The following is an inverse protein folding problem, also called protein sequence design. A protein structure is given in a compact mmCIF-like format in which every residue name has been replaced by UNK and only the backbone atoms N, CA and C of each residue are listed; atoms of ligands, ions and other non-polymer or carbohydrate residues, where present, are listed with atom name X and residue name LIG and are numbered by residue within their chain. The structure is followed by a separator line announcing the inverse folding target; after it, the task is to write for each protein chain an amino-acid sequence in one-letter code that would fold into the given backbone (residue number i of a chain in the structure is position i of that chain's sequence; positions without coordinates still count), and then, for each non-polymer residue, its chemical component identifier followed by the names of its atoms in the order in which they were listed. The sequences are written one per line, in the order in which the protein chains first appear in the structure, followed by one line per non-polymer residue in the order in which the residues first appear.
data_IF_088177054621
#
_entry.id   IF_088177054621
#
_cell.length_a   1.000
_cell.length_b   1.000
_cell.length_c   1.000
_cell.angle_alpha   90.00
_cell.angle_beta   90.00
_cell.angle_gamma   90.00
#
_symmetry.space_group_name_H-M   'P 1'
#
loop_
_entity.id
_entity.type
_entity.pdbx_description
1 polymer ?
#
# COMPACT_ATOMS: atom_id res chain seq x y z
N UNK A 1 21.23 -9.25 -8.48
CA UNK A 1 19.95 -8.03 -8.85
C UNK A 1 20.81 -6.71 -9.50
N UNK A 2 20.28 -5.80 -9.73
CA UNK A 2 20.60 -4.72 -9.90
C UNK A 2 20.54 -4.01 -8.69
N UNK A 3 20.81 -3.03 -8.34
CA UNK A 3 20.97 -2.25 -6.70
C UNK A 3 19.63 -1.41 -7.05
N UNK A 4 19.07 -0.80 -5.70
CA UNK A 4 17.90 -0.05 -5.83
C UNK A 4 17.72 1.70 -6.78
N UNK A 5 19.43 2.06 -6.78
CA UNK A 5 19.45 3.39 -7.69
C UNK A 5 19.76 3.27 -9.47
N UNK A 6 20.17 2.03 -9.37
CA UNK A 6 20.00 1.49 -11.15
C UNK A 6 18.60 1.35 -11.70
N UNK A 7 17.71 0.63 -10.71
CA UNK A 7 16.53 0.24 -10.80
C UNK A 7 15.60 1.27 -11.37
N UNK A 8 15.93 2.74 -9.52
CA UNK A 8 15.48 3.13 -10.75
C UNK A 8 15.81 4.31 -11.60
N UNK A 9 17.05 4.46 -11.66
CA UNK A 9 17.69 5.31 -13.22
C UNK A 9 16.98 5.07 -14.35
N UNK A 10 17.01 3.50 -14.41
CA UNK A 10 16.81 2.57 -15.72
C UNK A 10 15.63 2.51 -16.31
N UNK A 11 14.54 2.89 -14.96
CA UNK A 11 13.20 2.66 -14.96
C UNK A 11 12.31 3.51 -16.24
N UNK A 12 11.83 2.63 -16.80
CA UNK A 12 11.08 3.11 -18.25
C UNK A 12 9.67 2.84 -18.19
N UNK A 13 9.03 2.12 -17.23
CA UNK A 13 7.77 1.51 -17.44
C UNK A 13 7.85 0.17 -17.52
N UNK A 14 6.76 -0.41 -17.45
CA UNK A 14 6.61 -1.78 -17.77
C UNK A 14 6.85 -2.14 -19.36
N UNK A 15 7.23 -3.64 -19.33
CA UNK A 15 8.08 -4.11 -20.66
C UNK A 15 7.18 -4.58 -21.38
N UNK A 16 6.69 -3.85 -22.83
CA UNK A 16 5.78 -4.44 -23.32
C UNK A 16 4.11 -4.76 -22.97
N UNK A 17 3.72 -4.16 -21.69
CA UNK A 17 2.59 -4.34 -20.75
C UNK A 17 2.58 -6.19 -20.27
N UNK A 18 3.80 -6.69 -20.32
CA UNK A 18 3.68 -7.78 -19.60
C UNK A 18 4.88 -7.93 -18.43
N UNK A 19 3.58 -8.40 -17.48
CA UNK A 19 3.90 -8.55 -16.16
C UNK A 19 5.27 -9.22 -15.24
N UNK A 20 5.06 -11.10 -15.69
CA UNK A 20 6.20 -11.61 -15.63
C UNK A 20 8.00 -11.16 -16.63
N UNK A 21 7.95 -10.41 -17.42
CA UNK A 21 9.06 -10.03 -18.35
C UNK A 21 9.42 -8.67 -17.87
N UNK A 22 8.43 -7.75 -17.09
CA UNK A 22 8.81 -6.49 -16.29
C UNK A 22 9.34 -7.42 -14.80
N UNK A 23 8.95 -7.97 -13.94
CA UNK A 23 9.54 -8.72 -12.66
C UNK A 23 11.04 -8.91 -13.20
N UNK A 24 11.06 -10.04 -14.27
CA UNK A 24 12.34 -10.44 -14.45
C UNK A 24 13.22 -9.05 -14.96
N UNK A 25 12.97 -8.45 -15.86
CA UNK A 25 14.17 -7.65 -16.69
C UNK A 25 14.12 -6.68 -15.18
N UNK A 26 13.29 -6.26 -14.36
CA UNK A 26 13.60 -5.11 -13.36
C UNK A 26 14.61 -5.34 -12.59
N UNK A 27 14.31 -6.60 -11.98
CA UNK A 27 14.99 -7.44 -10.50
C UNK A 27 16.42 -8.61 -11.41
N UNK A 28 16.65 -8.72 -12.78
CA UNK A 28 17.83 -9.30 -13.23
C UNK A 28 17.37 -10.48 -13.05
N UNK A 29 16.67 -11.50 -13.14
CA UNK A 29 15.68 -12.69 -12.55
C UNK A 29 16.31 -13.36 -14.08
N UNK A 30 16.46 -14.94 -13.61
CA UNK A 30 16.48 -15.85 -14.94
C UNK A 30 15.55 -15.45 -15.15
N UNK A 31 15.69 -16.28 -16.62
CA UNK A 31 14.42 -16.41 -17.56
C UNK A 31 13.89 -17.80 -16.84
N UNK A 32 14.62 -19.14 -16.55
CA UNK A 32 13.67 -20.01 -16.10
C UNK A 32 13.68 -19.74 -14.75
N UNK A 33 13.18 -19.02 -14.11
CA UNK A 33 13.20 -18.66 -12.85
C UNK A 33 11.94 -19.48 -11.67
N UNK A 34 12.54 -20.25 -11.14
CA UNK A 34 11.75 -21.06 -10.40
C UNK A 34 11.51 -21.01 -8.56
N UNK A 35 11.56 -19.80 -8.38
CA UNK A 35 10.92 -19.46 -7.12
C UNK A 35 9.48 -19.53 -7.42
N UNK A 36 9.23 -20.10 -6.46
CA UNK A 36 7.68 -19.99 -5.50
C UNK A 36 7.88 -18.99 -4.25
N UNK A 37 6.13 -17.90 -4.75
CA UNK A 37 6.03 -17.13 -4.17
C UNK A 37 5.05 -17.45 -3.39
N UNK A 38 5.26 -17.20 -2.17
CA UNK A 38 4.15 -17.92 -0.90
C UNK A 38 3.90 -16.48 -0.22
N UNK A 39 2.44 -17.03 0.25
CA UNK A 39 1.99 -16.35 1.34
C UNK A 39 0.72 -17.17 1.49
N UNK A 40 0.47 -17.29 2.97
CA UNK A 40 -0.49 -18.55 3.89
C UNK A 40 -0.45 -19.39 2.64
N UNK A 41 -1.32 -20.24 2.22
CA UNK A 41 -1.66 -21.53 1.73
C UNK A 41 -0.81 -21.31 0.08
N UNK A 42 -1.09 -20.23 -0.15
CA UNK A 42 -0.53 -19.92 -1.85
C UNK A 42 0.99 -20.24 -1.89
N UNK A 43 1.62 -20.82 -3.22
CA UNK A 43 2.64 -21.18 -3.98
C UNK A 43 2.24 -20.98 -5.03
N UNK A 44 3.40 -20.10 -5.30
CA UNK A 44 3.37 -20.39 -7.65
C UNK A 44 4.56 -19.58 -7.99
N UNK A 45 5.17 -20.30 -8.70
CA UNK A 45 6.20 -19.74 -9.68
C UNK A 45 5.93 -18.32 -10.62
N UNK A 46 6.55 -17.26 -10.92
CA UNK A 46 6.10 -16.53 -11.96
C UNK A 46 5.64 -16.71 -13.05
N UNK A 47 6.04 -17.97 -13.76
CA UNK A 47 5.44 -18.55 -15.27
C UNK A 47 3.74 -18.79 -14.85
N UNK A 48 3.30 -19.44 -13.37
CA UNK A 48 2.25 -20.48 -13.48
C UNK A 48 1.05 -18.97 -13.44
N UNK A 49 1.66 -17.93 -12.33
CA UNK A 49 0.88 -16.67 -12.28
C UNK A 49 1.13 -15.97 -13.42
N UNK A 50 1.71 -15.86 -14.46
CA UNK A 50 1.97 -15.30 -15.71
C UNK A 50 0.71 -16.21 -16.77
N UNK A 51 0.85 -17.33 -16.64
CA UNK A 51 -0.81 -18.80 -17.40
C UNK A 51 -1.96 -18.47 -16.31
N UNK A 52 -1.98 -18.25 -15.53
CA UNK A 52 -3.45 -17.29 -14.92
C UNK A 52 -3.72 -15.82 -14.93
N UNK A 53 -2.60 -14.97 -15.48
CA UNK A 53 -3.15 -14.07 -15.75
C UNK A 53 -3.67 -14.10 -17.69
N UNK A 54 -3.08 -14.71 -18.53
CA UNK A 54 -3.57 -15.02 -19.39
C UNK A 54 -4.58 -15.71 -20.21
N UNK A 55 -5.00 -16.68 -19.08
CA UNK A 55 -6.22 -17.29 -19.37
C UNK A 55 -7.54 -16.66 -18.62
N UNK A 56 -6.89 -15.09 -17.86
CA UNK A 56 -8.14 -14.57 -17.01
C UNK A 56 -8.43 -14.63 -16.01
N UNK A 57 -7.81 -15.95 -15.84
CA UNK A 57 -8.87 -16.54 -13.93
C UNK A 57 -8.39 -15.57 -13.11
N UNK A 58 -7.79 -14.52 -13.24
CA UNK A 58 -6.90 -13.80 -12.03
C UNK A 58 -8.13 -12.30 -12.05
N UNK A 59 -9.03 -12.36 -13.53
CA UNK A 59 -9.93 -10.91 -13.61
C UNK A 59 -11.21 -10.80 -12.32
N UNK A 60 -10.77 -9.49 -11.93
CA UNK A 60 -11.76 -9.79 -10.41
C UNK A 60 -13.47 -9.10 -10.82
N UNK A 61 -14.12 -10.03 -10.03
CA UNK A 61 -15.24 -9.84 -10.76
C UNK A 61 -16.42 -8.95 -10.07
N UNK A 62 -16.59 -7.68 -11.05
CA UNK A 62 -17.74 -7.01 -10.46
C UNK A 62 -18.87 -7.34 -10.35
N UNK A 63 -20.30 -6.86 -9.76
CA UNK A 63 -21.91 -7.76 -9.81
C UNK A 63 -22.56 -6.53 -9.69
N UNK A 64 -23.54 -6.32 -10.51
CA UNK A 64 -24.57 -5.64 -10.23
C UNK A 64 -25.85 -6.53 -10.15
N UNK A 65 -27.01 -6.22 -9.55
CA UNK A 65 -28.12 -7.02 -9.09
C UNK A 65 -27.56 -8.38 -9.56
N UNK A 66 -26.53 -9.36 -8.70
CA UNK A 66 -26.06 -10.61 -8.79
C UNK A 66 -25.65 -10.78 -10.40
N UNK A 67 -25.37 -9.86 -11.55
CA UNK A 67 -24.47 -10.59 -12.71
C UNK A 67 -23.40 -10.02 -12.86
N UNK A 68 -22.50 -11.12 -12.99
CA UNK A 68 -21.42 -10.45 -13.44
C UNK A 68 -21.13 -9.08 -14.71
N UNK A 69 -20.40 -7.76 -13.94
CA UNK A 69 -20.08 -6.92 -15.09
C UNK A 69 -18.53 -6.88 -15.47
N UNK A 70 -18.53 -6.49 -16.65
CA UNK A 70 -17.35 -6.26 -17.15
C UNK A 70 -16.94 -4.91 -17.15
N UNK A 71 -15.87 -4.63 -16.67
CA UNK A 71 -15.05 -3.23 -16.59
C UNK A 71 -14.75 -2.90 -17.73
N UNK A 72 -14.18 -1.33 -18.17
CA UNK A 72 -13.98 -1.29 -19.16
C UNK A 72 -12.38 -0.73 -18.91
N UNK A 73 -11.65 -1.12 -19.81
CA UNK A 73 -10.29 -0.51 -19.62
C UNK A 73 -9.89 1.09 -19.27
N UNK A 74 -10.72 1.66 -19.72
CA UNK A 74 -11.04 3.02 -19.70
C UNK A 74 -11.62 3.48 -18.36
N UNK A 75 -12.27 2.86 -17.39
CA UNK A 75 -12.76 3.34 -16.19
C UNK A 75 -11.14 2.88 -15.33
N UNK A 76 -10.47 1.57 -15.51
CA UNK A 76 -9.29 1.41 -14.55
C UNK A 76 -8.61 2.38 -14.79
N UNK A 77 -8.41 2.88 -16.15
CA UNK A 77 -7.23 4.11 -16.31
C UNK A 77 -7.58 5.47 -15.59
N UNK A 78 -8.53 5.69 -15.58
CA UNK A 78 -9.50 6.54 -14.71
C UNK A 78 -9.05 6.28 -13.17
N UNK A 79 -9.57 4.89 -13.00
CA UNK A 79 -9.19 4.86 -10.98
C UNK A 79 -7.54 4.70 -11.19
N UNK A 80 -6.92 4.57 -11.68
CA UNK A 80 -5.36 4.47 -11.60
C UNK A 80 -4.84 5.94 -11.32
N UNK A 81 -5.32 6.56 -12.34
CA UNK A 81 -5.08 7.84 -12.70
C UNK A 81 -5.01 9.06 -10.96
N UNK A 82 -5.56 8.73 -10.41
CA UNK A 82 -5.95 8.90 -9.02
C UNK A 82 -4.77 8.94 -8.11
N UNK A 83 -4.17 8.19 -8.42
CA UNK A 83 -2.98 7.95 -7.17
C UNK A 83 -1.45 8.54 -8.39
N UNK A 84 -1.96 8.91 -9.63
CA UNK A 84 -0.32 9.27 -10.10
C UNK A 84 0.07 10.45 -9.75
N UNK A 85 1.46 10.84 -9.73
CA UNK A 85 2.13 11.64 -9.43
C UNK A 85 1.88 13.18 -9.95
N UNK A 86 1.19 12.83 -11.71
CA UNK A 86 0.74 14.08 -12.09
C UNK A 86 -0.59 14.58 -11.99
N UNK A 87 -1.60 14.04 -11.49
CA UNK A 87 -2.86 14.83 -11.31
C UNK A 87 -2.81 15.10 -9.69
N UNK A 88 -3.63 15.92 -9.68
CA UNK A 88 -4.09 16.84 -8.31
C UNK A 88 -5.52 15.77 -7.86
N UNK A 89 -4.97 14.99 -7.28
CA UNK A 89 -5.74 13.93 -6.42
C UNK A 89 -7.14 13.96 -5.74
N UNK A 90 -7.68 15.42 -5.27
CA UNK A 90 -8.66 15.79 -4.75
C UNK A 90 -9.47 16.16 -6.53
N UNK A 91 -9.40 16.66 -7.23
CA UNK A 91 -9.42 16.82 -9.15
C UNK A 91 -9.67 15.85 -9.52
N UNK A 92 -9.19 14.76 -9.42
CA UNK A 92 -9.17 13.08 -9.45
C UNK A 92 -10.08 12.45 -9.28
N UNK A 93 -10.36 12.26 -7.77
CA UNK A 93 -11.51 12.11 -7.28
C UNK A 93 -13.06 12.10 -7.75
N UNK A 94 -12.95 14.03 -8.20
CA UNK A 94 -14.16 14.07 -8.19
C UNK A 94 -14.47 14.33 -10.27
N UNK A 95 -13.48 14.06 -10.65
CA UNK A 95 -13.71 13.27 -12.32
C UNK A 95 -14.25 12.19 -12.43
N UNK A 96 -13.72 11.26 -11.46
CA UNK A 96 -13.63 9.96 -10.96
C UNK A 96 -15.14 9.56 -10.80
N UNK A 97 -15.72 10.33 -10.29
CA UNK A 97 -16.95 10.17 -9.59
C UNK A 97 -17.94 11.45 -10.84
N UNK A 98 -17.80 12.58 -11.19
CA UNK A 98 -18.50 12.89 -12.04
C UNK A 98 -19.11 12.31 -13.23
N UNK A 99 -17.84 11.50 -14.11
CA UNK A 99 -17.93 10.94 -15.56
C UNK A 99 -18.31 9.48 -14.92
N UNK A 100 -19.06 9.14 -13.94
CA UNK A 100 -19.05 7.59 -13.98
C UNK A 100 -20.74 7.54 -14.28
N UNK A 101 -20.87 6.39 -15.32
CA UNK A 101 -22.57 6.02 -15.79
C UNK A 101 -23.65 6.04 -14.44
N UNK A 102 -24.27 6.75 -14.42
CA UNK A 102 -25.42 5.84 -13.40
C UNK A 102 -25.49 4.28 -13.46
N UNK A 103 -25.76 3.37 -11.72
CA UNK A 103 -25.47 2.22 -11.60
C UNK A 103 -24.04 1.71 -11.90
N UNK A 104 -23.17 2.24 -12.37
CA UNK A 104 -22.06 1.18 -13.19
C UNK A 104 -20.89 1.17 -11.82
N UNK A 105 -20.10 0.23 -11.65
CA UNK A 105 -19.18 0.19 -10.95
C UNK A 105 -18.30 1.04 -10.58
N UNK A 106 -17.80 1.89 -11.63
CA UNK A 106 -17.33 3.19 -11.53
C UNK A 106 -18.15 4.14 -10.39
N UNK A 107 -19.19 4.05 -10.49
CA UNK A 107 -20.23 5.18 -9.52
C UNK A 107 -19.80 4.68 -8.42
N UNK A 108 -19.74 3.53 -7.96
CA UNK A 108 -19.97 3.00 -6.66
C UNK A 108 -18.62 2.99 -5.83
N UNK A 109 -17.18 2.49 -6.46
CA UNK A 109 -15.97 2.56 -6.41
C UNK A 109 -15.83 4.20 -6.30
N UNK A 110 -16.18 4.92 -7.06
CA UNK A 110 -15.98 6.17 -6.99
C UNK A 110 -16.60 6.94 -5.15
N UNK A 111 -18.06 6.56 -5.15
CA UNK A 111 -18.94 7.25 -4.31
C UNK A 111 -18.01 6.51 -2.98
N UNK A 112 -17.80 5.28 -2.74
CA UNK A 112 -17.13 4.95 -1.81
C UNK A 112 -15.69 5.55 -1.59
N UNK A 113 -15.16 5.47 -2.51
CA UNK A 113 -13.54 6.26 -2.54
C UNK A 113 -13.34 7.62 -1.89
N UNK A 114 -14.56 8.47 -2.36
CA UNK A 114 -14.98 9.74 -1.66
C UNK A 114 -15.44 9.86 -0.51
N UNK A 115 -16.26 8.87 -0.22
CA UNK A 115 -16.88 9.23 1.43
C UNK A 115 -15.47 8.25 2.14
N UNK A 116 -14.58 8.13 1.80
CA UNK A 116 -13.57 7.63 3.05
C UNK A 116 -12.12 8.98 2.78
N UNK A 117 -12.83 9.55 1.71
CA UNK A 117 -11.37 10.90 2.03
C UNK A 117 -11.54 11.90 3.14
N UNK A 118 -10.33 12.13 4.04
CA UNK A 118 -9.97 13.29 5.02
C UNK A 118 -9.41 13.34 4.84
N UNK A 119 -8.47 14.89 4.17
CA UNK A 119 -7.66 15.43 3.99
C UNK A 119 -7.17 16.98 3.85
N UNK A 120 -6.84 17.58 4.84
CA UNK A 120 -6.00 18.97 4.93
C UNK A 120 -5.79 19.25 4.51
N UNK A 121 -4.48 18.58 3.74
CA UNK A 121 -3.69 18.93 3.21
C UNK A 121 -3.55 19.38 1.30
N UNK A 122 -2.60 20.29 0.83
CA UNK A 122 -2.98 20.36 -0.55
C UNK A 122 -1.22 19.88 -1.12
N UNK A 123 -1.52 18.46 -2.02
CA UNK A 123 -0.25 17.95 -2.94
C UNK A 123 0.00 18.57 -3.57
N UNK A 124 1.22 18.78 -3.44
CA UNK A 124 1.66 19.07 -5.00
C UNK A 124 1.71 18.26 -6.27
N UNK A 125 1.71 18.78 -7.63
CA UNK A 125 1.78 17.85 -8.62
C UNK A 125 3.45 17.33 -8.78
N UNK A 126 3.60 16.02 -9.32
CA UNK A 126 5.01 15.69 -9.78
C UNK A 126 5.10 15.19 -11.49
N UNK A 127 5.62 15.32 -12.50
CA UNK A 127 6.37 15.02 -13.34
C UNK A 127 7.36 13.92 -13.36
N UNK A 128 8.13 14.27 -12.14
CA UNK A 128 9.65 13.79 -12.02
C UNK A 128 9.32 12.29 -11.33
N UNK A 129 8.39 12.10 -10.18
CA UNK A 129 8.29 11.17 -9.57
C UNK A 129 7.98 9.70 -10.19
N UNK A 130 9.11 9.24 -10.15
CA UNK A 130 8.99 7.48 -10.41
C UNK A 130 8.75 7.40 -9.30
N UNK A 131 8.43 5.77 -9.44
CA UNK A 131 7.75 4.67 -8.89
C UNK A 131 7.48 3.39 -9.70
N UNK A 132 8.43 2.39 -9.60
CA UNK A 132 8.39 1.01 -10.25
C UNK A 132 6.97 0.59 -9.69
N UNK A 133 6.88 0.40 -8.49
CA UNK A 133 5.74 -0.14 -7.35
C UNK A 133 4.01 -0.02 -8.19
N UNK A 134 4.40 1.42 -8.05
CA UNK A 134 3.10 1.94 -8.49
C UNK A 134 2.70 1.61 -10.47
N UNK A 135 3.79 1.97 -11.03
CA UNK A 135 3.33 1.49 -12.66
C UNK A 135 3.21 -0.51 -12.80
N UNK A 136 3.95 -0.65 -11.82
CA UNK A 136 3.66 -2.37 -12.08
C UNK A 136 2.04 -2.62 -11.36
N UNK A 137 1.35 -1.97 -10.25
CA UNK A 137 0.22 -1.82 -9.42
C UNK A 137 -0.28 -1.47 -10.86
N UNK A 138 -0.24 -0.40 -11.52
CA UNK A 138 -1.25 0.03 -12.64
C UNK A 138 -1.44 -1.23 -13.38
N UNK A 139 -0.42 -1.92 -14.18
CA UNK A 139 -0.45 -2.99 -14.94
C UNK A 139 -1.26 -4.43 -14.08
N UNK A 140 -0.69 -4.42 -12.96
CA UNK A 140 -1.50 -5.08 -12.18
C UNK A 140 -3.55 -5.04 -12.28
N UNK A 141 -3.79 -4.10 -12.24
CA UNK A 141 -4.97 -3.38 -12.43
C UNK A 141 -5.47 -3.42 -13.68
N UNK A 142 -5.11 -3.42 -14.91
CA UNK A 142 -5.57 -3.99 -16.49
C UNK A 142 -5.40 -5.43 -16.12
N UNK A 143 -4.57 -5.80 -15.88
CA UNK A 143 -4.80 -7.60 -16.36
C UNK A 143 -5.35 -7.97 -15.01
N UNK A 144 -6.19 -7.72 -14.25
CA UNK A 144 -6.94 -8.22 -13.24
C UNK A 144 -8.00 -7.92 -13.71
N UNK A 145 -8.64 -6.61 -14.23
CA UNK A 145 -9.56 -5.59 -14.88
C UNK A 145 -10.04 -4.81 -13.34
N UNK A 146 -9.27 -4.88 -12.58
CA UNK A 146 -9.80 -4.15 -10.80
C UNK A 146 -9.45 -2.45 -11.24
N UNK A 147 -10.94 -2.06 -10.89
CA UNK A 147 -11.84 -0.84 -10.97
C UNK A 147 -11.36 0.29 -9.65
N UNK A 148 -10.79 -0.49 -8.55
CA UNK A 148 -10.83 -0.52 -6.78
C UNK A 148 -11.97 -0.82 -6.18
N UNK A 149 -11.64 -0.66 -4.88
CA UNK A 149 -12.08 -1.36 -3.64
C UNK A 149 -13.63 -1.01 -3.37
N UNK A 150 -14.75 -2.13 -3.18
CA UNK A 150 -15.88 -1.39 -3.11
C UNK A 150 -16.11 -1.89 -1.71
N UNK A 151 -17.63 -0.85 -1.45
CA UNK A 151 -17.62 -0.43 0.28
C UNK A 151 -18.17 -2.21 0.69
N UNK A 152 -18.70 -2.78 0.74
CA UNK A 152 -18.79 -4.56 1.36
C UNK A 152 -17.78 -5.40 -0.05
N UNK A 153 -16.23 -5.27 0.04
CA UNK A 153 -15.44 -6.21 -0.36
C UNK A 153 -15.81 -7.65 -0.60
N UNK A 154 -15.82 -8.01 -1.66
CA UNK A 154 -15.79 -10.01 -1.46
C UNK A 154 -15.28 -10.39 -0.68
N UNK A 155 -13.75 -9.87 -0.28
CA UNK A 155 -12.88 -10.76 0.98
C UNK A 155 -13.29 -10.48 2.28
N UNK A 156 -14.16 -9.48 2.67
CA UNK A 156 -14.81 -9.17 4.07
C UNK A 156 -15.87 -10.74 4.75
N UNK A 157 -16.02 -11.66 3.52
CA UNK A 157 -16.55 -12.72 3.42
C UNK A 157 -15.50 -13.78 3.96
N UNK A 158 -15.78 -14.16 5.19
CA UNK A 158 -14.47 -15.39 5.66
C UNK A 158 -14.56 -16.65 4.67
N UNK A 159 -15.43 -16.97 3.43
CA UNK A 159 -15.71 -17.78 2.68
C UNK A 159 -14.05 -17.03 0.95
N UNK A 160 -14.56 -16.06 1.13
CA UNK A 160 -13.13 -15.45 0.01
C UNK A 160 -12.20 -15.06 0.64
N UNK A 161 -12.19 -14.50 1.86
CA UNK A 161 -10.63 -14.01 2.54
C UNK A 161 -9.67 -14.81 2.14
N UNK A 162 -9.36 -16.10 2.23
CA UNK A 162 -8.70 -17.02 2.08
C UNK A 162 -7.91 -17.21 0.76
N UNK A 163 -8.59 -16.60 -0.46
CA UNK A 163 -8.16 -16.70 -1.52
C UNK A 163 -7.15 -15.86 -2.07
N UNK A 164 -5.84 -15.05 -1.56
CA UNK A 164 -5.21 -13.99 -1.96
C UNK A 164 -4.64 -14.27 -3.04
N UNK A 165 -5.00 -12.91 -3.83
CA UNK A 165 -4.76 -12.90 -5.23
C UNK A 165 -2.86 -13.19 -5.97
N UNK A 166 -3.16 -13.92 -7.06
CA UNK A 166 -2.04 -14.77 -6.98
C UNK A 166 -0.55 -13.65 -7.23
N UNK A 167 -0.69 -12.73 -7.74
CA UNK A 167 0.02 -11.32 -7.93
C UNK A 167 0.71 -10.81 -6.60
N UNK A 168 -0.51 -11.04 -5.71
CA UNK A 168 0.50 -10.30 -4.37
C UNK A 168 1.64 -10.59 -3.89
N UNK A 169 1.92 -12.00 -4.08
CA UNK A 169 2.98 -12.08 -2.95
C UNK A 169 4.47 -11.71 -3.94
N UNK A 170 4.15 -11.46 -5.24
CA UNK A 170 5.12 -10.90 -6.20
C UNK A 170 5.40 -9.49 -6.02
N UNK A 171 4.45 -8.99 -5.20
CA UNK A 171 4.65 -7.35 -4.62
C UNK A 171 5.44 -7.59 -3.53
N UNK A 172 5.03 -8.33 -2.77
CA UNK A 172 5.59 -8.78 -0.94
C UNK A 172 6.71 -8.73 -1.08
N UNK A 173 7.58 -9.71 -2.05
CA UNK A 173 8.59 -9.99 -1.82
C UNK A 173 9.98 -9.14 -2.58
N UNK A 174 8.65 -7.96 -4.16
CA UNK A 174 9.91 -7.24 -4.51
C UNK A 174 9.64 -5.79 -3.91
N UNK A 175 8.40 -5.63 -3.41
CA UNK A 175 8.40 -3.75 -3.18
C UNK A 175 7.59 -3.93 -1.67
N UNK A 176 6.59 -5.08 -1.68
CA UNK A 176 6.28 -4.79 -0.33
C UNK A 176 4.48 -4.31 -0.23
N UNK A 177 3.97 -4.62 1.21
CA UNK A 177 2.62 -4.52 1.36
C UNK A 177 1.54 -3.85 0.52
N UNK A 178 2.11 -2.75 0.59
CA UNK A 178 1.21 -1.43 -0.22
C UNK A 178 2.20 -0.41 -0.74
N UNK A 179 1.81 0.22 -2.11
CA UNK A 179 2.06 1.21 -3.02
C UNK A 179 2.25 2.22 -2.45
N UNK A 180 3.46 2.94 -2.03
CA UNK A 180 3.64 4.03 -1.63
C UNK A 180 3.48 5.46 -2.94
N UNK A 181 1.92 5.52 -2.78
CA UNK A 181 1.22 6.81 -3.74
C UNK A 181 1.93 8.07 -3.54
N UNK A 182 2.18 8.68 -4.42
CA UNK A 182 3.09 9.84 -4.30
C UNK A 182 2.07 11.41 -3.27
N UNK A 183 1.06 10.80 -2.88
CA UNK A 183 -0.05 11.71 -2.39
C UNK A 183 0.47 11.47 -0.79
N UNK A 184 0.52 10.06 -0.28
CA UNK A 184 1.16 9.36 1.06
C UNK A 184 2.53 10.05 1.38
N UNK A 185 3.39 9.81 0.58
CA UNK A 185 4.89 10.39 0.34
C UNK A 185 5.06 11.70 0.92
N UNK A 186 4.07 12.70 0.29
CA UNK A 186 4.14 14.41 0.56
C UNK A 186 3.42 14.59 1.47
N UNK A 187 2.31 14.06 2.09
CA UNK A 187 1.58 13.87 2.99
C UNK A 187 2.33 13.99 4.69
N UNK A 188 3.21 12.41 4.59
CA UNK A 188 4.39 12.68 5.31
C UNK A 188 5.68 13.39 5.58
N UNK A 189 5.86 13.99 4.29
CA UNK A 189 6.94 15.03 4.09
C UNK A 189 6.63 16.66 4.62
N UNK A 190 5.02 16.90 4.34
CA UNK A 190 4.84 17.93 5.02
C UNK A 190 4.10 18.28 6.70
N UNK A 191 3.96 16.41 7.11
CA UNK A 191 4.18 16.36 8.72
C UNK A 191 5.64 16.27 9.15
N UNK A 192 6.66 16.06 8.78
CA UNK A 192 7.73 15.76 9.09
C UNK A 192 8.42 17.82 9.41
N UNK A 193 7.61 18.36 8.66
CA UNK A 193 7.74 20.20 8.12
C UNK A 193 6.91 20.61 9.23
N UNK A 194 5.73 20.53 9.54
CA UNK A 194 4.59 20.95 9.98
C UNK A 194 4.94 20.73 11.77
N UNK A 195 4.94 19.38 12.11
CA UNK A 195 5.96 18.67 13.59
C UNK A 195 7.25 19.39 14.09
N UNK A 196 7.76 19.90 13.06
CA UNK A 196 9.22 20.16 13.27
C UNK A 196 9.65 19.26 13.66
N UNK A 197 9.71 17.86 13.20
CA UNK A 197 9.88 16.28 13.43
C UNK A 197 11.68 16.51 13.13
N UNK A 198 12.37 15.55 13.73
CA UNK A 198 13.87 14.76 12.94
C UNK A 198 13.42 14.05 11.84
N UNK A 199 12.36 13.48 11.15
CA UNK A 199 12.16 12.74 10.37
C UNK A 199 10.97 11.58 10.69
N UNK A 200 10.78 10.48 10.22
CA UNK A 200 10.31 9.08 10.57
C UNK A 200 10.87 7.86 10.85
N UNK A 201 10.00 6.88 11.79
CA UNK A 201 10.42 5.74 12.11
C UNK A 201 9.65 4.52 11.57
N UNK A 202 9.91 3.87 10.48
CA UNK A 202 9.54 3.14 9.96
C UNK A 202 9.64 2.14 10.55
N UNK A 203 8.73 1.20 11.19
CA UNK A 203 8.45 0.22 11.62
C UNK A 203 7.87 -0.79 11.62
N UNK A 204 8.68 -1.90 11.26
CA UNK A 204 8.42 -3.10 10.56
C UNK A 204 8.40 -3.07 9.37
N UNK A 205 9.49 -2.48 8.74
CA UNK A 205 9.62 -1.61 7.94
C UNK A 205 9.99 -3.27 6.51
N UNK A 206 10.18 -4.20 7.09
CA UNK A 206 10.00 -5.31 6.00
C UNK A 206 11.75 -4.78 4.40
N UNK A 207 11.09 -5.34 3.79
CA UNK A 207 12.49 -4.54 3.00
C UNK A 207 12.45 -3.53 2.68
N UNK A 208 12.09 -3.06 3.01
CA UNK A 208 12.44 -0.93 3.09
C UNK A 208 12.10 -0.25 1.97
N UNK A 209 11.29 -0.88 1.02
CA UNK A 209 10.83 -0.06 0.00
C UNK A 209 10.14 1.43 0.25
N UNK A 210 9.17 1.15 1.35
CA UNK A 210 8.91 2.37 2.26
C UNK A 210 9.97 3.26 2.45
N UNK A 211 11.27 3.03 2.97
CA UNK A 211 11.96 3.49 3.38
C UNK A 211 12.66 4.46 2.64
N UNK A 212 13.41 3.76 0.95
CA UNK A 212 13.24 4.10 0.47
C UNK A 212 13.11 5.13 -0.20
N UNK A 213 11.49 4.94 -0.94
CA UNK A 213 10.89 6.30 -1.04
C UNK A 213 11.03 7.40 -0.50
N UNK A 214 10.84 7.37 0.99
CA UNK A 214 10.99 8.41 1.63
C UNK A 214 12.55 9.34 1.97
N UNK A 215 13.29 8.77 1.22
CA UNK A 215 14.57 8.82 1.59
C UNK A 215 14.64 9.34 0.26
N UNK A 216 14.27 9.24 -0.87
CA UNK A 216 14.48 9.78 -2.01
C UNK A 216 13.53 10.82 -1.74
N UNK A 217 13.01 11.31 -1.18
CA UNK A 217 12.03 12.76 -0.57
C UNK A 217 12.85 13.82 0.28
N UNK A 218 14.12 12.97 0.42
CA UNK A 218 15.30 13.31 1.34
C UNK A 218 15.25 13.72 3.29
N UNK A 219 14.03 12.85 2.91
CA UNK A 219 13.42 12.35 4.83
C UNK A 219 14.86 11.69 5.44
N UNK A 220 14.74 11.79 6.73
CA UNK A 220 15.56 11.05 7.47
C UNK A 220 14.68 10.05 7.73
N UNK A 221 14.67 8.97 7.41
CA UNK A 221 13.89 7.88 8.34
C UNK A 221 15.07 6.81 8.77
N UNK A 222 14.19 6.38 9.68
CA UNK A 222 14.77 5.26 10.36
C UNK A 222 14.03 3.57 10.21
N UNK A 223 15.03 3.30 9.47
CA UNK A 223 13.77 1.46 9.09
C UNK A 223 14.55 0.54 10.11
N UNK A 224 13.08 0.01 10.82
CA UNK A 224 13.32 -0.90 12.17
C UNK A 224 12.25 -2.09 11.81
N UNK A 225 13.22 -3.64 11.64
CA UNK A 225 12.56 -4.34 11.68
C UNK A 225 13.07 -5.82 12.32
N UNK A 226 12.70 -6.83 12.54
CA UNK A 226 13.37 -7.90 13.52
C UNK A 226 13.74 -8.83 12.17
N UNK A 227 14.02 -8.72 10.73
CA UNK A 227 13.83 -9.35 9.65
C UNK A 227 13.85 -11.08 9.30
N UNK A 228 12.42 -11.25 10.29
CA UNK A 228 11.90 -12.98 10.51
C UNK A 228 11.45 -12.80 8.79
N UNK A 229 10.87 -11.94 7.71
CA UNK A 229 10.38 -12.72 6.91
C UNK A 229 11.82 -12.56 5.96
N UNK A 230 11.81 -13.76 4.63
CA UNK A 230 12.19 -13.78 3.71
C UNK A 230 11.52 -12.56 2.47
N UNK A 231 12.72 -11.83 1.87
CA UNK A 231 11.96 -11.03 0.71
C UNK A 231 12.75 -11.43 -0.54
N UNK A 232 12.91 -11.52 -1.96
CA UNK A 232 13.85 -11.22 -2.69
C UNK A 232 14.83 -10.08 -2.76
N UNK A 233 13.92 -8.61 -2.97
CA UNK A 233 14.75 -7.59 -3.13
C UNK A 233 14.69 -6.92 -1.80
N UNK A 234 16.23 -6.50 -1.26
CA UNK A 234 16.39 -5.48 -0.08
C UNK A 234 16.39 -3.84 -0.75
N UNK A 235 15.69 -3.20 -0.62
CA UNK A 235 15.44 -2.01 -0.98
C UNK A 235 16.89 -1.15 -0.23
N UNK A 236 16.91 -1.09 0.82
CA UNK A 236 18.23 -0.61 2.17
C UNK A 236 19.15 -1.58 2.64
N UNK A 237 20.18 -1.20 2.81
CA UNK A 237 21.16 -2.53 3.78
C UNK A 237 21.44 -1.93 5.08
N UNK A 238 20.46 -0.80 5.46
CA UNK A 238 21.03 0.21 7.04
C UNK A 238 19.56 -0.24 7.23
N UNK A 239 18.66 -1.22 7.68
CA UNK A 239 17.82 -1.86 8.44
C UNK A 239 18.71 -2.03 10.18
N UNK A 240 17.81 -1.21 11.03
CA UNK A 240 18.15 -1.51 12.10
C UNK A 240 17.40 -2.66 12.77
N UNK A 241 18.34 -3.58 12.97
CA UNK A 241 17.48 -5.12 13.19
C UNK A 241 17.37 -5.50 14.25
N UNK A 242 16.25 -5.03 15.29
CA UNK A 242 15.39 -5.03 16.66
C UNK A 242 14.22 -5.83 16.94
N UNK A 243 13.91 -5.52 18.06
CA UNK A 243 12.27 -5.72 18.05
C UNK A 243 11.72 -4.00 17.96
N UNK A 244 11.22 -3.44 17.43
CA UNK A 244 10.32 -2.72 17.93
C UNK A 244 9.98 -1.58 19.09
N UNK A 245 9.51 -2.63 20.17
CA UNK A 245 9.46 -2.39 21.67
C UNK A 245 10.58 -1.93 21.82
N UNK A 246 11.67 -2.70 21.59
CA UNK A 246 12.82 -2.36 21.91
C UNK A 246 13.62 -1.31 21.19
N UNK A 247 13.62 -0.92 20.30
CA UNK A 247 13.84 -0.14 19.56
C UNK A 247 13.60 1.55 20.15
N UNK A 248 12.41 1.33 20.44
CA UNK A 248 11.73 2.41 20.99
C UNK A 248 12.04 2.94 22.17
N UNK A 249 12.28 1.98 23.59
CA UNK A 249 13.04 1.65 24.64
C UNK A 249 14.20 2.49 24.90
N UNK A 250 14.87 1.89 24.02
CA UNK A 250 16.41 2.67 23.98
C UNK A 250 16.37 4.08 22.79
N UNK A 251 15.57 4.69 22.10
CA UNK A 251 15.39 5.81 21.56
C UNK A 251 14.19 6.83 22.02
N UNK A 252 14.49 6.53 23.34
CA UNK A 252 13.23 8.06 24.01
C UNK A 252 11.81 7.62 23.64
N UNK A 253 11.53 6.43 23.25
CA UNK A 253 10.05 6.34 22.71
C UNK A 253 10.00 6.83 21.36
N UNK A 254 10.96 7.01 20.72
CA UNK A 254 10.69 8.49 19.49
C UNK A 254 10.62 9.56 18.94
N UNK A 255 10.36 10.14 20.53
CA UNK A 255 9.71 11.75 21.30
C UNK A 255 10.41 12.38 19.83
N UNK A 256 10.03 13.42 18.98
CA UNK A 256 9.93 14.11 18.32
C UNK A 256 10.39 13.38 16.53
N UNK A 257 9.91 12.10 16.35
CA UNK A 257 10.02 11.84 15.08
C UNK A 257 8.90 11.21 14.79
N UNK A 258 7.57 11.15 13.79
CA UNK A 258 6.69 10.33 13.21
C UNK A 258 7.13 8.69 13.67
N UNK A 259 5.83 8.10 13.54
CA UNK A 259 5.63 6.97 13.71
C UNK A 259 4.67 6.39 12.60
N UNK A 260 5.85 5.70 11.85
CA UNK A 260 5.04 4.90 10.40
C UNK A 260 4.75 3.32 10.63
N UNK A 261 3.81 2.71 10.86
CA UNK A 261 3.43 1.02 10.64
C UNK A 261 2.59 0.79 9.09
N UNK A 262 3.68 0.33 8.28
CA UNK A 262 2.89 -0.41 6.88
C UNK A 262 2.39 -1.50 7.37
N UNK A 263 1.19 -1.92 7.18
CA UNK A 263 0.44 -3.39 7.66
C UNK A 263 0.96 -3.61 8.73
N UNK A 264 -0.15 -3.18 10.23
CA UNK A 264 0.49 -3.34 11.62
C UNK A 264 0.34 -5.08 11.28
N UNK A 265 1.30 -5.39 12.31
CA UNK A 265 1.73 -6.54 12.47
C UNK A 265 1.24 -6.81 13.95
N UNK A 266 0.25 -7.78 14.11
CA UNK A 266 -0.84 -7.51 15.33
C UNK A 266 -0.70 -8.86 16.46
N UNK A 267 0.23 -10.06 15.12
CA UNK A 267 0.60 -11.47 16.09
C UNK A 267 1.48 -10.82 17.56
N UNK A 268 0.71 -11.71 18.20
CA UNK A 268 1.77 -11.34 19.59
C UNK A 268 1.29 -10.07 20.62
N UNK A 269 0.46 -8.87 20.42
CA UNK A 269 0.27 -7.74 20.89
C UNK A 269 1.39 -6.62 20.30
N UNK A 270 2.66 -7.63 19.21
CA UNK A 270 3.09 -6.00 18.89
C UNK A 270 2.56 -4.88 19.08
N UNK A 271 2.13 -4.17 17.92
CA UNK A 271 1.16 -3.05 17.19
C UNK A 271 0.99 -2.36 18.99
N UNK A 272 0.13 -3.32 19.63
CA UNK A 272 -0.38 -2.63 20.95
C UNK A 272 0.75 -2.09 21.80
N UNK A 273 2.21 -3.07 21.80
CA UNK A 273 3.06 -2.52 22.94
C UNK A 273 3.57 -1.16 22.54
N UNK A 274 4.12 -1.16 20.94
CA UNK A 274 4.66 -0.45 19.64
C UNK A 274 3.73 1.29 20.49
N UNK A 275 2.48 1.15 20.38
CA UNK A 275 1.86 2.09 20.25
C UNK A 275 1.94 2.50 21.82
N UNK A 276 2.11 1.69 22.76
CA UNK A 276 2.75 2.04 24.70
C UNK A 276 3.46 2.67 24.33
N UNK A 277 4.81 2.02 24.22
CA UNK A 277 6.05 2.90 24.61
C UNK A 277 6.02 3.74 23.38
N UNK A 278 5.69 4.16 22.47
CA UNK A 278 5.78 5.62 21.42
C UNK A 278 4.97 6.99 22.53
N UNK A 279 6.38 7.69 22.33
CA UNK A 279 5.97 8.91 22.75
C UNK A 279 6.28 10.18 21.75
N UNK A 280 6.00 10.12 20.84
CA UNK A 280 6.00 11.26 19.92
C UNK A 280 4.45 11.62 19.67
N UNK A 281 4.34 12.49 18.69
CA UNK A 281 2.62 13.34 18.66
C UNK A 281 2.00 12.71 17.72
N UNK A 282 2.80 11.75 16.27
CA UNK A 282 2.18 11.52 14.94
C UNK A 282 2.35 10.21 14.56
N UNK A 283 1.25 9.37 14.44
CA UNK A 283 1.04 7.83 14.48
C UNK A 283 0.22 8.04 12.50
N UNK A 284 1.14 7.29 11.95
CA UNK A 284 0.89 6.87 10.24
C UNK A 284 0.57 5.50 10.46
N UNK A 285 -0.28 5.12 10.00
CA UNK A 285 -0.96 3.66 9.64
C UNK A 285 -1.22 3.85 8.29
N UNK A 286 -0.53 2.53 7.40
CA UNK A 286 -1.22 2.55 6.41
C UNK A 286 -1.24 1.27 5.70
N UNK A 287 -2.50 0.48 5.11
CA UNK A 287 -2.45 -0.41 4.98
C UNK A 287 -4.39 -0.79 4.91
N UNK A 288 -4.89 -1.92 5.32
CA UNK A 288 -6.21 -2.45 4.72
C UNK A 288 -6.84 -1.54 5.63
N UNK A 289 -8.33 -0.77 5.17
CA UNK A 289 -9.37 0.22 5.78
C UNK A 289 -10.42 -0.66 6.24
N UNK A 290 -10.44 -2.11 5.01
CA UNK A 290 -11.95 -3.03 5.90
C UNK A 290 -11.32 -3.87 6.83
N UNK A 291 -12.41 -4.51 7.72
CA UNK A 291 -12.48 -5.77 8.33
C UNK A 291 -11.83 -6.73 7.44
N UNK A 292 -10.61 -7.11 6.93
CA UNK A 292 -10.46 -7.97 5.78
C UNK A 292 -9.85 -9.70 6.22
N UNK A 293 -9.92 -9.59 7.60
CA UNK A 293 -9.20 -10.80 8.18
C UNK A 293 -8.30 -11.29 8.16
N UNK A 294 -7.72 -10.28 7.17
CA UNK A 294 -5.99 -10.68 7.01
C UNK A 294 -5.19 -9.73 7.68
N UNK A 295 -5.30 -8.60 8.45
CA UNK A 295 -4.81 -8.22 9.54
C UNK A 295 -5.92 -8.84 11.03
N UNK A 296 -4.93 -8.74 12.64
CA UNK A 296 -5.42 -9.31 13.29
C UNK A 296 -7.06 -8.47 13.74
N UNK A 297 -7.39 -7.04 12.92
CA UNK A 297 -8.17 -7.09 13.31
C UNK A 297 -9.40 -7.38 12.23
N UNK A 298 -9.79 -9.25 13.11
CA UNK A 298 -10.79 -9.99 11.99
C UNK A 298 -12.13 -9.00 11.82
N UNK A 299 -12.79 -8.48 12.69
CA UNK A 299 -14.27 -8.03 12.85
C UNK A 299 -13.83 -6.06 13.32
N UNK A 300 -12.58 -5.92 12.61
CA UNK A 300 -13.48 -4.11 12.87
C UNK A 300 -11.73 -3.28 11.89
N UNK A 301 -12.28 -2.31 11.77
CA UNK A 301 -11.05 -1.75 11.09
C UNK A 301 -9.58 -1.04 11.84
N UNK A 302 -8.66 -0.71 11.51
CA UNK A 302 -7.68 0.15 12.03
C UNK A 302 -8.14 1.36 12.53
N UNK A 303 -9.13 2.17 11.71
CA UNK A 303 -9.61 3.24 12.24
C UNK A 303 -10.20 3.19 13.62
N UNK A 304 -11.49 2.04 13.65
CA UNK A 304 -12.52 1.51 14.63
C UNK A 304 -11.36 1.26 16.05
N UNK A 305 -10.67 0.30 15.98
CA UNK A 305 -9.61 -0.31 16.82
C UNK A 305 -8.70 1.42 17.33
N UNK A 306 -8.18 2.25 16.84
CA UNK A 306 -7.10 3.36 16.91
C UNK A 306 -8.23 4.52 17.76
N UNK A 307 -9.53 4.64 17.29
CA UNK A 307 -10.59 5.61 17.78
C UNK A 307 -11.22 4.90 19.09
N UNK A 308 -10.75 3.63 19.32
CA UNK A 308 -11.67 2.57 21.04
C UNK A 308 -10.25 3.10 21.91
N UNK A 309 -9.10 2.30 21.35
CA UNK A 309 -7.68 2.48 22.32
C UNK A 309 -6.95 3.38 22.22
N UNK A 310 -6.82 4.41 20.92
CA UNK A 310 -5.91 5.71 21.36
C UNK A 310 -6.71 6.72 21.89
N UNK A 311 -7.52 6.82 23.10
CA UNK A 311 -7.58 7.83 23.75
C UNK A 311 -6.67 9.43 23.98
N UNK A 312 -7.17 10.42 23.54
CA UNK A 312 -6.39 11.45 23.35
C UNK A 312 -5.64 11.62 21.97
N UNK A 313 -6.02 10.84 21.10
CA UNK A 313 -5.17 11.19 19.69
C UNK A 313 -6.97 11.24 18.74
N UNK A 314 -6.84 12.31 17.57
CA UNK A 314 -7.38 12.77 16.90
C UNK A 314 -7.19 12.13 15.23
N UNK A 315 -8.14 11.56 14.48
CA UNK A 315 -7.92 11.21 12.89
C UNK A 315 -7.67 12.82 12.71
N UNK A 316 -6.29 12.84 11.80
CA UNK A 316 -6.06 14.10 10.85
C UNK A 316 -6.28 14.36 9.35
N UNK A 317 -5.90 12.72 9.05
CA UNK A 317 -6.01 12.63 7.29
C UNK A 317 -6.18 11.11 7.15
N UNK A 318 -7.10 10.73 6.36
CA UNK A 318 -7.46 9.59 5.95
C UNK A 318 -7.80 9.49 4.15
N UNK A 319 -6.88 9.20 3.27
CA UNK A 319 -7.37 8.62 2.02
C UNK A 319 -6.64 7.32 1.68
N UNK A 320 -7.69 7.00 0.60
CA UNK A 320 -7.62 5.61 -0.50
C UNK A 320 -5.95 5.85 -0.61
N UNK A 321 -5.53 4.42 -1.04
CA UNK A 321 -3.91 4.27 -1.44
C UNK A 321 -4.59 3.14 -2.96
N UNK A 322 -3.64 2.99 -3.73
CA UNK A 322 -4.06 1.74 -4.59
C UNK A 322 -3.64 0.88 -3.96
N UNK A 323 -4.93 0.26 -4.20
CA UNK A 323 -5.56 -1.17 -3.90
C UNK A 323 -5.62 -2.21 -4.45
N UNK A 324 -5.25 -3.66 -4.14
CA UNK A 324 -4.91 -4.67 -4.94
C UNK A 324 -6.38 -5.59 -5.17
N UNK A 325 -6.78 -6.16 -6.24
CA UNK A 325 -7.97 -7.18 -6.77
C UNK A 325 -8.41 -7.69 -5.12
N UNK A 326 -9.44 -7.16 -4.86
CA UNK A 326 -9.94 -7.64 -3.50
C UNK A 326 -9.62 -6.96 -2.04
N UNK A 327 -8.41 -5.63 -1.78
CA UNK A 327 -8.35 -5.35 -0.80
C UNK A 327 -8.98 -3.88 -0.88
N UNK A 328 -8.51 -3.29 0.19
CA UNK A 328 -9.15 -2.02 0.24
C UNK A 328 -8.04 -1.32 0.97
N UNK A 329 -6.90 -0.67 0.40
CA UNK A 329 -5.91 -0.12 1.40
C UNK A 329 -6.18 1.53 1.76
N UNK A 330 -5.33 2.01 2.57
CA UNK A 330 -5.77 3.37 2.72
C UNK A 330 -4.59 3.83 3.84
N UNK A 331 -4.24 4.92 4.02
CA UNK A 331 -3.86 5.70 4.93
C UNK A 331 -4.24 6.45 5.92
N UNK A 332 -3.97 6.46 7.31
CA UNK A 332 -4.36 6.99 8.55
C UNK A 332 -3.53 7.20 8.83
N UNK A 333 -3.56 8.83 9.35
CA UNK A 333 -2.75 9.71 10.26
C UNK A 333 -3.85 10.34 11.67
N UNK A 334 -2.60 9.91 12.20
CA UNK A 334 -3.32 10.40 13.65
C UNK A 334 -2.63 11.10 14.49
N UNK A 335 -3.13 12.45 14.92
CA UNK A 335 -2.07 13.26 15.83
C UNK A 335 -3.08 13.48 17.10
N UNK A 336 -1.35 13.53 18.19
CA UNK A 336 -2.00 13.90 19.83
C UNK A 336 -3.27 14.80 19.95
N UNK A 337 -4.24 15.12 20.47
CA UNK A 337 -4.89 16.17 20.90
C UNK A 337 -4.05 16.86 22.01
N UNK A 338 -3.78 18.45 21.81
CA UNK A 338 -3.44 19.30 22.46
C UNK A 338 -3.79 19.35 23.48
#
# INVERSE_FOLDING_TARGET
MPSPDEIFANWCGPVDGNFSQTIKTTFGLANQDEYAYRAEAFAMTLSQIQEQIDSGKLKYKYQSHGKQIQVSPVDITAYTSIYSPSTDTTKAHTAFLSNAKKGSPRETVAKYLHSQRICPLKIPKSKQHVNPYYDMWVLSCQETAFLGPLPDPSYASPANAKHTHPILPVFYHHFGCVVPSYEALEIISQLVKSENAKGVIDMASGNGYWTYMLRRLKLDVKAVDNMASEYRTIWIDDTIKTDGVEYLRKNHGGKGRLLMMVYMVTAGNFTKQVLREYKGDVIIVVGTMNANRYTDFRDETAEQYFGREMKGWGLFCRISMPSFAGKDEGMLVWKRRS
#
